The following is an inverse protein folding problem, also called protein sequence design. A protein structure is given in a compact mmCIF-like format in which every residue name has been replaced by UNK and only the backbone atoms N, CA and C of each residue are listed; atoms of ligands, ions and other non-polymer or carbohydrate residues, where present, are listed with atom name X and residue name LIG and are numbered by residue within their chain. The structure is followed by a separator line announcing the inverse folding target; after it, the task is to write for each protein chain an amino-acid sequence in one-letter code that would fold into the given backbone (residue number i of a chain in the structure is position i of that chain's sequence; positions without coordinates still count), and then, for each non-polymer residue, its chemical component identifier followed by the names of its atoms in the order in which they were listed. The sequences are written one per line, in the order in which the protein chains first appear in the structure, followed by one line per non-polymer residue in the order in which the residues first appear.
data_IF_178854824644
#
_entry.id   IF_178854824644
#
_cell.length_a   1.000
_cell.length_b   1.000
_cell.length_c   1.000
_cell.angle_alpha   90.00
_cell.angle_beta   90.00
_cell.angle_gamma   90.00
#
_symmetry.space_group_name_H-M   'P 1'
#
loop_
_entity.id
_entity.type
_entity.pdbx_description
1 polymer ?
#
# COMPACT_ATOMS: atom_id res chain seq x y z
N UNK A 1 13.38 -9.17 -13.66
CA UNK A 1 12.96 -8.09 -13.48
C UNK A 1 13.10 -7.33 -14.24
N UNK A 2 12.40 -6.54 -14.83
CA UNK A 2 12.32 -5.70 -15.85
C UNK A 2 12.23 -4.15 -15.38
N UNK A 3 12.81 -3.46 -16.75
CA UNK A 3 13.10 -2.17 -16.13
C UNK A 3 11.85 -0.69 -15.43
N UNK A 4 11.15 -1.75 -15.73
CA UNK A 4 9.56 -1.11 -15.34
C UNK A 4 9.21 -1.49 -13.77
N UNK A 5 9.55 -2.65 -13.65
CA UNK A 5 9.01 -3.29 -12.20
C UNK A 5 10.09 -2.27 -11.33
N UNK A 6 11.23 -2.67 -11.85
CA UNK A 6 12.32 -1.62 -10.47
C UNK A 6 11.67 -0.43 -10.64
N UNK A 7 11.59 0.47 -11.62
CA UNK A 7 10.79 1.98 -11.54
C UNK A 7 9.90 2.31 -10.65
N UNK A 8 9.19 0.95 -11.01
CA UNK A 8 8.14 0.90 -9.91
C UNK A 8 8.08 0.80 -8.47
N UNK A 9 8.69 -0.09 -8.62
CA UNK A 9 8.99 -0.43 -6.57
C UNK A 9 9.81 1.10 -5.99
N UNK A 10 11.10 1.73 -6.93
CA UNK A 10 11.54 2.36 -6.47
C UNK A 10 10.91 3.98 -5.53
N UNK A 11 9.88 4.12 -6.92
CA UNK A 11 8.85 4.92 -6.79
C UNK A 11 7.80 4.39 -5.58
N UNK A 12 7.44 3.78 -5.18
CA UNK A 12 6.72 3.26 -4.32
C UNK A 12 7.51 3.06 -2.71
N UNK A 13 8.64 2.91 -2.39
CA UNK A 13 9.50 2.85 -1.65
C UNK A 13 9.91 4.27 -1.21
N UNK A 14 10.13 5.07 -2.28
CA UNK A 14 10.25 6.82 -1.69
C UNK A 14 8.28 7.13 -1.46
N UNK A 15 7.62 6.63 -1.99
CA UNK A 15 6.59 7.06 -1.24
C UNK A 15 6.35 7.19 0.32
N UNK A 16 6.82 5.47 0.50
CA UNK A 16 6.75 5.03 1.66
C UNK A 16 7.32 5.76 2.69
N UNK A 17 8.95 5.65 2.42
CA UNK A 17 9.54 6.65 2.85
C UNK A 17 9.32 8.21 3.22
N UNK A 18 8.24 8.77 2.29
CA UNK A 18 7.78 10.39 2.30
C UNK A 18 6.80 9.96 3.85
N UNK A 19 5.75 9.05 3.55
CA UNK A 19 4.51 8.93 4.13
C UNK A 19 5.21 8.52 5.55
N UNK A 20 6.42 7.92 5.96
CA UNK A 20 6.48 7.39 7.11
C UNK A 20 7.09 8.43 7.77
N UNK A 21 8.12 9.42 7.21
CA UNK A 21 8.67 10.52 7.68
C UNK A 21 7.77 12.05 7.78
N UNK A 22 6.75 11.99 7.11
CA UNK A 22 5.35 12.80 7.85
C UNK A 22 5.03 11.95 9.20
N UNK A 23 4.82 10.71 8.98
CA UNK A 23 3.97 10.01 10.45
C UNK A 23 5.05 10.11 11.38
N UNK A 24 6.44 10.20 11.61
CA UNK A 24 7.47 10.82 12.25
C UNK A 24 7.20 12.39 13.13
N UNK A 25 7.02 13.42 11.76
CA UNK A 25 6.36 14.58 12.11
C UNK A 25 5.47 14.74 12.76
N UNK A 26 4.07 13.98 12.54
CA UNK A 26 3.31 13.97 13.31
C UNK A 26 3.26 13.99 15.00
N UNK A 27 3.79 12.65 14.60
CA UNK A 27 3.95 12.12 16.09
C UNK A 27 4.91 13.02 16.66
N UNK A 28 6.12 13.39 16.93
CA UNK A 28 6.96 14.55 17.02
C UNK A 28 5.91 15.59 17.36
N UNK A 29 5.56 16.35 16.56
CA UNK A 29 4.38 17.33 17.12
C UNK A 29 3.27 17.29 18.23
N UNK A 30 3.29 15.71 18.29
CA UNK A 30 1.95 14.87 19.76
C UNK A 30 2.88 14.94 20.39
N UNK A 31 3.80 14.78 20.73
CA UNK A 31 4.57 14.50 21.66
C UNK A 31 5.09 16.11 22.04
N UNK A 32 5.86 16.34 21.43
CA UNK A 32 5.71 18.14 21.80
C UNK A 32 4.65 18.70 22.31
N UNK A 33 3.20 18.69 22.10
CA UNK A 33 2.06 19.44 22.46
C UNK A 33 1.57 18.23 23.70
N UNK A 34 1.97 17.23 23.95
CA UNK A 34 2.06 16.47 25.15
C UNK A 34 3.04 16.58 26.57
N UNK A 35 4.27 17.03 26.15
CA UNK A 35 5.26 17.61 27.01
C UNK A 35 5.09 19.00 26.98
N UNK A 36 4.74 20.04 26.27
CA UNK A 36 4.20 21.12 26.30
C UNK A 36 3.21 21.28 27.41
N UNK A 37 2.01 20.77 27.23
CA UNK A 37 0.97 20.63 28.13
C UNK A 37 1.76 20.38 29.71
N UNK A 38 2.82 19.70 30.05
CA UNK A 38 2.86 19.96 31.58
C UNK A 38 3.39 20.47 31.83
N UNK A 39 3.91 21.60 30.95
CA UNK A 39 4.59 22.85 31.48
C UNK A 39 3.87 24.06 31.28
N UNK A 40 2.89 24.08 30.76
CA UNK A 40 1.65 25.02 30.63
C UNK A 40 0.42 25.45 31.89
N UNK A 41 1.18 25.40 32.52
CA UNK A 41 0.18 26.16 33.86
C UNK A 41 1.05 27.85 33.95
N UNK A 42 1.29 27.99 32.96
CA UNK A 42 1.51 29.59 33.25
C UNK A 42 0.81 30.24 32.31
N UNK A 43 -0.23 31.55 32.08
CA UNK A 43 -1.37 31.76 31.63
C UNK A 43 -0.95 32.61 30.67
N UNK A 44 0.31 33.32 31.03
CA UNK A 44 0.16 34.29 29.72
C UNK A 44 0.82 33.85 28.01
N UNK A 45 1.43 32.19 27.84
CA UNK A 45 2.01 32.03 26.73
C UNK A 45 0.83 31.50 25.55
N UNK A 46 -0.28 31.42 26.13
CA UNK A 46 -0.99 30.89 25.17
C UNK A 46 -1.42 31.35 24.11
N UNK A 47 -1.89 32.63 23.33
CA UNK A 47 -2.48 33.48 22.16
C UNK A 47 -1.25 33.72 21.36
N UNK A 48 -0.17 33.21 21.51
CA UNK A 48 0.78 33.71 20.10
C UNK A 48 1.10 32.29 19.54
N UNK A 49 1.07 31.38 20.49
CA UNK A 49 1.97 29.95 20.00
C UNK A 49 0.39 28.75 19.53
N UNK A 50 -0.52 29.04 20.04
CA UNK A 50 -1.75 28.53 19.35
C UNK A 50 -2.07 29.14 17.93
N UNK A 51 -1.64 29.68 17.58
CA UNK A 51 -2.28 30.27 15.77
C UNK A 51 -0.37 29.32 15.22
N UNK A 52 0.11 29.06 15.94
CA UNK A 52 1.76 28.50 15.29
C UNK A 52 1.24 26.89 15.47
N UNK A 53 0.46 26.08 15.95
CA UNK A 53 0.14 24.72 16.26
C UNK A 53 -1.13 24.57 15.10
N UNK A 54 -1.95 25.58 14.85
CA UNK A 54 -2.95 24.87 13.72
C UNK A 54 -2.37 25.48 12.60
N UNK A 55 -1.50 26.43 12.57
CA UNK A 55 -0.77 26.39 11.16
C UNK A 55 0.24 25.27 10.47
N UNK A 56 1.12 24.33 11.77
CA UNK A 56 1.49 23.20 11.42
C UNK A 56 0.48 22.47 11.31
N UNK A 57 -0.56 22.10 11.68
CA UNK A 57 -1.70 21.07 11.40
C UNK A 57 -1.84 21.32 9.88
N UNK A 58 -2.53 22.82 9.58
CA UNK A 58 -2.62 23.02 8.44
C UNK A 58 -1.68 22.47 7.28
N UNK A 59 -0.70 23.05 7.58
CA UNK A 59 0.67 22.54 6.23
C UNK A 59 0.99 20.76 6.66
N UNK A 60 0.66 20.03 7.70
CA UNK A 60 0.62 18.46 7.24
C UNK A 60 -0.31 18.45 6.51
N UNK A 61 -1.78 18.58 6.80
CA UNK A 61 -2.83 18.36 5.47
C UNK A 61 -2.35 18.82 4.31
N UNK A 62 -1.85 19.72 3.81
CA UNK A 62 -1.47 20.18 2.96
C UNK A 62 -0.38 19.30 2.09
N UNK A 63 0.61 18.69 3.32
CA UNK A 63 1.99 18.22 2.72
C UNK A 63 1.19 16.25 2.64
N UNK A 64 0.12 15.97 3.22
CA UNK A 64 -0.83 14.69 2.66
C UNK A 64 -1.65 15.17 1.21
N UNK A 65 -1.92 16.42 1.19
CA UNK A 65 -2.33 16.48 -0.22
C UNK A 65 -1.64 16.13 -1.10
N UNK A 66 -0.44 16.39 -1.18
CA UNK A 66 0.78 16.87 -2.08
C UNK A 66 0.94 14.97 -2.11
N UNK A 67 1.10 14.65 -1.29
CA UNK A 67 0.93 13.16 -0.83
C UNK A 67 -0.31 12.01 -1.94
N UNK A 68 -1.14 12.10 -1.86
CA UNK A 68 -2.08 11.84 -2.63
C UNK A 68 -2.17 12.39 -4.26
N UNK A 69 -1.69 13.44 -4.39
CA UNK A 69 -1.57 13.66 -5.89
C UNK A 69 -0.49 12.82 -6.49
N UNK A 70 0.46 12.94 -5.98
CA UNK A 70 1.66 12.34 -6.60
C UNK A 70 1.35 10.02 -6.38
N UNK A 71 0.79 9.87 -5.64
CA UNK A 71 0.13 8.93 -5.92
C UNK A 71 -0.85 8.28 -6.77
N UNK A 72 -1.54 9.38 -7.07
CA UNK A 72 -2.48 9.28 -7.91
C UNK A 72 -1.91 9.55 -9.82
N UNK A 73 -0.95 10.62 -9.46
CA UNK A 73 0.19 10.94 -10.74
C UNK A 73 0.90 9.30 -10.94
N UNK A 74 1.47 8.69 -9.77
CA UNK A 74 2.32 7.53 -10.31
C UNK A 74 1.54 6.23 -10.63
N UNK A 75 0.22 6.15 -9.92
CA UNK A 75 -0.93 5.19 -10.41
C UNK A 75 -0.96 5.67 -11.89
N UNK A 76 -1.86 6.31 -12.21
CA UNK A 76 -1.89 7.04 -13.78
C UNK A 76 -1.00 6.66 -14.41
N UNK A 77 0.24 7.14 -14.25
CA UNK A 77 1.56 6.65 -14.94
C UNK A 77 2.06 5.22 -15.34
N UNK A 78 1.47 4.66 -14.33
CA UNK A 78 2.16 3.04 -14.49
C UNK A 78 0.64 2.29 -14.69
N UNK A 79 -0.70 2.82 -14.76
CA UNK A 79 -1.79 1.58 -14.79
C UNK A 79 -1.89 0.51 -15.89
N UNK A 80 -1.18 1.76 -17.15
CA UNK A 80 -1.51 0.52 -18.44
C UNK A 80 -0.61 -0.77 -18.38
N UNK A 81 0.64 -0.40 -17.60
CA UNK A 81 1.92 -1.09 -17.49
C UNK A 81 1.25 -2.49 -16.27
N UNK A 82 0.68 -2.13 -15.42
CA UNK A 82 0.56 -3.16 -14.28
C UNK A 82 -1.09 -3.97 -14.79
N UNK A 83 -1.53 -3.13 -15.60
CA UNK A 83 -2.53 -3.94 -16.20
C UNK A 83 -2.25 -5.40 -17.09
N UNK A 84 -1.13 -4.83 -17.68
CA UNK A 84 -0.66 -5.92 -19.02
C UNK A 84 0.33 -6.81 -17.88
N UNK A 85 0.97 -6.56 -17.28
CA UNK A 85 1.59 -7.28 -15.76
C UNK A 85 0.33 -8.21 -15.73
N UNK A 86 -0.22 -7.85 -14.86
CA UNK A 86 -0.92 -8.97 -13.88
C UNK A 86 -2.12 -9.38 -14.87
N UNK A 87 -2.29 -9.16 -15.96
CA UNK A 87 -3.42 -9.72 -16.95
C UNK A 87 -2.29 -11.64 -17.51
N UNK A 88 -1.26 -10.48 -17.79
CA UNK A 88 0.03 -12.11 -18.68
C UNK A 88 0.40 -12.47 -17.55
N UNK A 89 0.83 -12.12 -16.07
CA UNK A 89 1.33 -12.98 -14.86
C UNK A 89 0.16 -14.12 -14.92
N UNK A 90 -1.05 -14.08 -15.27
CA UNK A 90 -1.98 -14.88 -14.53
C UNK A 90 -1.96 -16.22 -15.46
N UNK A 91 -2.19 -16.22 -16.84
CA UNK A 91 -2.36 -17.55 -17.77
C UNK A 91 -0.61 -17.93 -17.63
N UNK A 92 0.01 -17.22 -17.36
CA UNK A 92 1.91 -17.39 -17.57
C UNK A 92 1.58 -18.69 -16.25
N UNK A 93 1.64 -18.39 -14.92
CA UNK A 93 1.65 -18.87 -14.23
C UNK A 93 0.62 -20.23 -13.87
N UNK A 94 -0.44 -19.69 -14.18
CA UNK A 94 -1.33 -21.38 -13.95
C UNK A 94 -0.96 -22.69 -15.45
N UNK A 95 -0.30 -21.78 -16.53
CA UNK A 95 0.54 -23.00 -17.70
C UNK A 95 1.34 -23.24 -17.09
N UNK A 96 2.38 -22.94 -16.35
CA UNK A 96 3.65 -23.41 -16.07
C UNK A 96 2.85 -24.38 -14.65
N UNK A 97 2.31 -24.17 -14.02
CA UNK A 97 1.69 -25.10 -12.76
C UNK A 97 1.05 -26.27 -13.30
N UNK A 98 0.16 -25.99 -14.67
CA UNK A 98 -0.59 -27.44 -14.85
C UNK A 98 0.92 -28.24 -15.42
N UNK A 99 1.62 -27.38 -16.21
CA UNK A 99 2.95 -28.66 -17.05
C UNK A 99 3.39 -28.93 -15.63
N UNK A 100 4.12 -28.43 -14.63
CA UNK A 100 4.47 -29.08 -13.52
C UNK A 100 3.59 -30.46 -13.03
N UNK A 101 2.04 -30.29 -12.76
CA UNK A 101 1.33 -31.29 -12.36
C UNK A 101 1.24 -32.15 -13.18
N UNK A 102 1.27 -31.93 -14.53
CA UNK A 102 0.68 -33.19 -15.83
C UNK A 102 2.28 -34.15 -15.12
N UNK A 103 3.25 -33.29 -15.13
CA UNK A 103 4.57 -33.78 -15.12
C UNK A 103 4.45 -35.20 -14.09
N UNK A 104 4.13 -34.55 -12.95
CA UNK A 104 3.94 -35.34 -11.65
C UNK A 104 2.78 -36.35 -11.39
N UNK A 105 2.07 -36.24 -11.98
CA UNK A 105 1.07 -37.61 -12.30
C UNK A 105 1.65 -38.19 -13.64
N UNK A 106 2.27 -38.05 -14.46
CA UNK A 106 2.19 -38.81 -15.65
C UNK A 106 3.53 -40.03 -14.98
N UNK A 107 3.48 -41.21 -14.56
CA UNK A 107 4.18 -42.39 -14.14
C UNK A 107 5.11 -42.88 -14.92
N UNK A 108 6.18 -41.69 -15.74
CA UNK A 108 6.96 -42.78 -16.42
C UNK A 108 8.08 -42.56 -15.69
N UNK A 109 8.60 -43.27 -14.68
CA UNK A 109 9.62 -43.70 -14.14
C UNK A 109 10.74 -43.17 -13.49
N UNK A 110 10.81 -41.78 -14.69
CA UNK A 110 11.93 -40.76 -13.47
C UNK A 110 10.68 -39.02 -13.76
N UNK A 111 10.23 -38.57 -12.87
CA UNK A 111 9.88 -37.64 -12.81
C UNK A 111 10.71 -36.38 -13.42
N UNK A 112 11.38 -36.07 -14.26
CA UNK A 112 12.27 -35.16 -14.72
C UNK A 112 11.64 -33.67 -14.62
N UNK A 113 11.40 -33.42 -13.38
CA UNK A 113 10.52 -31.81 -13.67
C UNK A 113 11.87 -30.98 -14.11
N UNK A 114 11.36 -30.36 -15.11
CA UNK A 114 12.18 -29.16 -15.66
C UNK A 114 12.62 -28.08 -14.40
N UNK A 115 13.64 -28.19 -14.38
CA UNK A 115 14.88 -26.94 -13.38
C UNK A 115 14.21 -25.75 -13.84
N UNK A 116 14.47 -25.30 -15.42
CA UNK A 116 13.99 -23.76 -16.18
C UNK A 116 12.27 -24.03 -16.22
N UNK A 117 11.38 -24.73 -15.43
CA UNK A 117 9.98 -24.74 -15.57
C UNK A 117 10.16 -24.76 -14.29
N UNK A 118 10.17 -24.89 -12.97
CA UNK A 118 10.25 -24.35 -11.87
C UNK A 118 10.66 -23.10 -11.26
N UNK A 119 12.04 -22.90 -11.49
CA UNK A 119 12.80 -21.18 -11.42
C UNK A 119 11.89 -20.18 -12.42
N UNK A 120 11.44 -20.62 -13.46
CA UNK A 120 10.58 -19.54 -13.87
C UNK A 120 9.28 -19.19 -13.13
N UNK A 121 8.74 -20.64 -12.94
CA UNK A 121 7.42 -20.22 -11.93
C UNK A 121 7.57 -19.06 -10.93
N UNK A 122 8.17 -20.18 -10.13
CA UNK A 122 8.82 -19.39 -8.44
C UNK A 122 9.19 -17.96 -9.16
N UNK A 123 10.01 -17.92 -10.11
CA UNK A 123 10.74 -15.97 -10.35
C UNK A 123 8.95 -15.38 -10.97
N UNK A 124 8.12 -15.77 -11.27
CA UNK A 124 6.95 -14.70 -11.34
C UNK A 124 6.17 -14.67 -10.55
N UNK A 125 6.05 -15.65 -9.37
CA UNK A 125 5.43 -15.75 -8.36
C UNK A 125 6.09 -14.42 -7.48
N UNK A 126 7.09 -14.36 -7.16
CA UNK A 126 7.80 -13.78 -6.56
C UNK A 126 7.64 -11.94 -7.06
N UNK A 127 7.81 -11.89 -8.59
CA UNK A 127 7.55 -10.78 -9.53
C UNK A 127 5.95 -10.23 -9.10
N UNK A 128 4.84 -11.21 -9.07
CA UNK A 128 3.75 -10.90 -8.56
C UNK A 128 3.70 -9.89 -7.08
N UNK A 129 4.19 -10.75 -6.21
CA UNK A 129 4.41 -10.01 -4.38
C UNK A 129 5.91 -8.75 -4.27
N UNK A 130 6.66 -8.86 -5.11
CA UNK A 130 7.46 -7.89 -5.70
C UNK A 130 6.46 -6.46 -6.41
N UNK A 131 5.08 -6.86 -6.92
CA UNK A 131 4.51 -5.74 -7.32
C UNK A 131 3.02 -5.25 -6.18
N UNK A 132 3.04 -6.50 -5.18
CA UNK A 132 2.54 -5.56 -4.14
C UNK A 132 2.65 -5.32 -3.02
N UNK A 133 3.85 -6.08 -2.65
CA UNK A 133 4.20 -5.95 -0.84
C UNK A 133 4.19 -4.43 -0.99
N UNK A 134 5.10 -3.49 -1.71
CA UNK A 134 4.94 -2.08 -1.90
C UNK A 134 3.91 -1.23 -1.60
N UNK A 135 2.85 -1.66 -2.40
CA UNK A 135 1.46 -1.22 -2.32
C UNK A 135 0.89 -1.34 -1.07
N UNK A 136 1.36 -2.19 0.03
CA UNK A 136 0.21 -3.05 1.25
C UNK A 136 1.10 -1.83 2.43
N UNK A 137 2.57 -1.60 2.08
CA UNK A 137 3.55 -0.90 2.74
C UNK A 137 3.36 0.76 2.99
N UNK A 138 2.66 0.90 1.92
CA UNK A 138 2.27 2.37 1.46
C UNK A 138 1.19 2.33 1.98
N UNK A 139 0.08 1.96 1.59
CA UNK A 139 -1.93 1.90 2.37
C UNK A 139 -1.50 1.46 3.84
N UNK A 140 -0.67 0.83 4.52
CA UNK A 140 -0.64 0.50 5.81
C UNK A 140 0.45 1.66 6.52
N UNK A 141 1.04 2.84 5.96
CA UNK A 141 2.01 3.35 6.32
C UNK A 141 0.77 4.94 7.05
N UNK A 142 -0.09 5.18 5.25
CA UNK A 142 -1.01 5.80 5.22
C UNK A 142 -2.25 5.25 6.20
N UNK A 143 -2.85 4.42 7.09
CA UNK A 143 -3.40 3.95 7.88
C UNK A 143 -3.15 4.48 8.81
N UNK A 144 -1.63 4.44 9.25
CA UNK A 144 -0.99 4.84 10.26
C UNK A 144 -1.23 6.16 10.74
N UNK A 145 -1.04 6.83 9.57
CA UNK A 145 -0.81 8.47 9.96
C UNK A 145 -3.14 8.70 10.25
N UNK A 146 -3.52 8.26 9.51
CA UNK A 146 -5.03 8.55 9.71
C UNK A 146 -6.03 8.31 11.81
N UNK A 147 -4.76 6.75 11.81
CA UNK A 147 -4.80 6.37 13.57
C UNK A 147 -3.83 7.61 14.68
N UNK A 148 -2.82 8.12 14.07
CA UNK A 148 -2.25 8.86 14.86
C UNK A 148 -2.84 10.48 14.66
N UNK A 149 -3.39 10.74 13.96
CA UNK A 149 -4.41 11.83 13.78
C UNK A 149 -5.69 11.97 13.99
N UNK A 150 -6.63 10.76 14.25
CA UNK A 150 -7.38 10.49 15.28
C UNK A 150 -7.04 10.34 16.86
N UNK A 151 -5.89 9.60 16.83
CA UNK A 151 -5.47 9.64 18.77
C UNK A 151 -5.07 11.28 19.14
N UNK A 152 -4.77 11.62 18.17
CA UNK A 152 -4.38 13.46 18.73
C UNK A 152 -5.97 14.28 18.96
N UNK A 153 -6.81 14.07 17.68
CA UNK A 153 -7.93 15.06 17.97
C UNK A 153 -8.95 14.73 19.45
N UNK A 154 -8.94 13.37 19.97
CA UNK A 154 -9.62 12.88 21.04
C UNK A 154 -8.07 13.46 22.40
N UNK A 155 -7.65 14.07 22.39
CA UNK A 155 -6.29 14.44 23.28
C UNK A 155 -6.02 15.94 23.13
N UNK A 156 -6.70 16.58 22.24
CA UNK A 156 -7.01 18.12 22.52
C UNK A 156 -7.89 18.49 23.39
N UNK A 157 -7.60 19.11 24.74
CA UNK A 157 -8.53 19.91 25.22
C UNK A 157 -8.02 21.67 25.82
N UNK A 158 -8.97 22.00 25.56
CA UNK A 158 -8.92 23.21 25.72
C UNK A 158 -8.51 24.06 24.87
N UNK A 159 -8.31 24.03 23.69
CA UNK A 159 -8.18 24.75 22.12
C UNK A 159 -9.56 24.02 20.93
N UNK A 160 -10.32 25.09 20.83
CA UNK A 160 -11.48 24.76 19.90
C UNK A 160 -10.82 24.57 18.44
N UNK A 161 -9.81 26.07 18.38
CA UNK A 161 -9.34 26.54 16.83
C UNK A 161 -8.35 24.98 16.35
N UNK A 162 -7.58 24.60 17.09
CA UNK A 162 -7.08 23.49 16.74
C UNK A 162 -7.77 22.29 16.65
N UNK A 163 -8.66 21.88 17.55
CA UNK A 163 -10.05 21.05 17.46
C UNK A 163 -10.46 20.67 16.12
N UNK A 164 -10.90 22.04 15.68
CA UNK A 164 -11.65 21.83 14.34
C UNK A 164 -10.53 21.81 13.05
N UNK A 165 -9.46 22.36 12.87
CA UNK A 165 -8.21 22.15 12.02
C UNK A 165 -8.00 20.73 11.57
N UNK A 166 -8.09 20.02 12.97
CA UNK A 166 -7.50 18.74 13.52
C UNK A 166 -9.07 17.87 13.01
N UNK A 167 -10.07 18.14 13.13
CA UNK A 167 -11.43 17.26 12.69
C UNK A 167 -11.13 17.72 11.10
N UNK A 168 -10.97 18.60 10.68
CA UNK A 168 -10.79 18.99 9.38
C UNK A 168 -9.90 17.67 8.46
N UNK A 169 -8.53 18.04 9.00
CA UNK A 169 -7.59 17.27 8.43
C UNK A 169 -7.94 15.24 8.66
N UNK A 170 -8.48 15.22 9.35
CA UNK A 170 -9.17 13.48 9.86
C UNK A 170 -10.24 13.49 8.88
N UNK A 171 -11.15 14.33 8.70
CA UNK A 171 -11.98 14.13 7.87
C UNK A 171 -12.02 14.29 6.53
N UNK A 172 -10.73 15.12 5.99
CA UNK A 172 -9.62 15.10 4.80
C UNK A 172 -9.17 13.36 4.23
N UNK A 173 -8.34 13.09 5.53
CA UNK A 173 -7.98 12.36 5.25
C UNK A 173 -8.69 10.86 5.35
N UNK A 174 -10.07 10.62 5.82
CA UNK A 174 -10.79 9.62 5.89
C UNK A 174 -11.38 9.65 3.85
N UNK A 175 -11.53 10.71 3.68
CA UNK A 175 -12.30 11.22 2.22
C UNK A 175 -11.00 10.66 1.34
N UNK A 176 -9.62 10.86 1.33
CA UNK A 176 -8.92 10.85 0.44
C UNK A 176 -8.12 9.53 0.61
N UNK A 177 -8.60 8.52 0.38
CA UNK A 177 -8.23 7.32 1.18
C UNK A 177 -7.03 7.19 -0.15
N UNK A 178 -5.50 6.87 0.25
CA UNK A 178 -4.54 6.06 -0.46
C UNK A 178 -4.85 4.86 -1.06
N UNK A 179 -5.21 4.76 -2.43
CA UNK A 179 -5.99 3.68 -2.88
C UNK A 179 -5.03 3.53 -4.51
N UNK A 180 -3.99 2.62 -3.79
CA UNK A 180 -3.77 2.16 -5.50
C UNK A 180 -4.36 0.74 -6.45
N UNK A 181 -4.80 1.21 -7.46
CA UNK A 181 -5.77 0.80 -8.18
C UNK A 181 -5.58 0.17 -9.67
N UNK A 182 -5.37 -0.76 -10.19
CA UNK A 182 -5.62 -0.69 -11.62
C UNK A 182 -6.88 -0.78 -12.16
N UNK A 183 -7.20 0.67 -12.67
CA UNK A 183 -8.22 1.30 -13.70
C UNK A 183 -9.72 0.91 -12.61
N UNK A 184 -9.30 1.08 -11.03
CA UNK A 184 -10.55 0.87 -10.24
C UNK A 184 -10.91 -0.27 -10.55
N UNK A 185 -10.40 -1.19 -10.78
CA UNK A 185 -11.25 -2.95 -11.11
C UNK A 185 -10.39 -3.53 -9.91
N UNK A 186 -9.13 -3.93 -9.75
CA UNK A 186 -8.24 -4.00 -8.78
C UNK A 186 -7.63 -3.55 -7.74
N UNK A 187 -7.86 -3.64 -6.08
CA UNK A 187 -6.87 -2.80 -5.28
C UNK A 187 -5.42 -3.55 -5.45
N UNK A 188 -4.72 -3.10 -5.31
CA UNK A 188 -3.20 -3.47 -5.59
C UNK A 188 -2.43 -3.77 -4.40
N UNK A 189 -3.47 -4.81 -3.84
CA UNK A 189 -3.21 -5.69 -2.02
C UNK A 189 -3.07 -6.74 -1.90
N UNK A 190 -2.99 -7.45 -0.81
CA UNK A 190 -3.57 -8.82 -0.46
C UNK A 190 -4.55 -9.58 -1.19
N UNK A 191 -5.67 -8.62 -1.74
CA UNK A 191 -6.67 -9.06 -1.83
C UNK A 191 -6.60 -9.74 -3.22
N UNK A 192 -5.44 -8.87 -3.94
CA UNK A 192 -5.38 -9.18 -5.73
C UNK A 192 -4.27 -10.94 -5.88
N UNK A 193 -3.43 -11.00 -4.93
CA UNK A 193 -2.57 -11.93 -4.45
C UNK A 193 -3.27 -12.91 -4.07
N UNK A 194 -4.61 -13.18 -3.20
CA UNK A 194 -5.28 -14.32 -2.68
C UNK A 194 -6.25 -14.51 -4.05
N UNK A 195 -6.96 -13.39 -4.64
CA UNK A 195 -7.79 -13.64 -5.64
C UNK A 195 -7.31 -14.54 -6.73
N UNK A 196 -6.11 -13.98 -7.10
CA UNK A 196 -4.99 -15.03 -8.18
C UNK A 196 -4.52 -16.04 -8.48
N UNK A 197 -4.49 -17.02 -6.64
CA UNK A 197 -4.34 -17.86 -6.01
C UNK A 197 -5.17 -18.99 -6.25
N UNK A 198 -6.22 -18.20 -5.84
CA UNK A 198 -7.29 -18.62 -5.59
C UNK A 198 -8.17 -19.25 -6.79
N UNK A 199 -8.17 -18.48 -7.87
CA UNK A 199 -8.79 -18.92 -9.39
C UNK A 199 -7.53 -19.56 -9.87
N UNK A 200 -6.62 -19.56 -10.10
CA UNK A 200 -5.35 -20.50 -10.78
C UNK A 200 -5.65 -22.18 -10.18
N UNK A 201 -5.95 -21.61 -8.66
CA UNK A 201 -6.30 -23.53 -7.82
C UNK A 201 -7.42 -23.62 -8.87
N UNK A 202 -8.49 -23.55 -8.86
CA UNK A 202 -9.35 -23.51 -9.40
C UNK A 202 -9.67 -24.26 -10.60
N UNK A 203 -9.15 -23.36 -11.56
CA UNK A 203 -8.73 -23.11 -13.34
C UNK A 203 -7.86 -24.43 -13.53
N UNK A 204 -6.85 -24.75 -12.19
CA UNK A 204 -5.76 -25.64 -12.54
C UNK A 204 -6.71 -27.07 -12.12
N UNK A 205 -7.37 -27.85 -11.21
CA UNK A 205 -8.63 -28.48 -10.66
C UNK A 205 -9.43 -28.72 -12.27
N UNK A 206 -9.93 -27.72 -12.94
CA UNK A 206 -11.10 -28.19 -13.71
C UNK A 206 -10.09 -28.51 -15.13
N UNK A 207 -8.97 -27.90 -15.58
CA UNK A 207 -8.16 -28.35 -16.17
C UNK A 207 -7.33 -29.83 -16.21
N UNK A 208 -7.11 -30.23 -14.60
CA UNK A 208 -6.90 -31.83 -14.76
C UNK A 208 -7.69 -32.78 -15.25
N UNK A 209 -8.80 -32.21 -14.56
CA UNK A 209 -10.01 -32.96 -14.40
C UNK A 209 -10.45 -33.45 -15.94
N UNK A 210 -10.42 -32.47 -16.72
CA UNK A 210 -10.83 -32.53 -18.08
C UNK A 210 -9.52 -33.34 -19.12
N UNK A 211 -7.78 -33.38 -18.44
CA UNK A 211 -6.99 -34.14 -18.90
C UNK A 211 -7.22 -35.94 -18.53
N UNK A 212 -7.89 -35.75 -17.42
CA UNK A 212 -7.78 -37.30 -16.59
C UNK A 212 -8.95 -37.90 -16.95
N UNK A 213 -10.01 -37.24 -16.86
CA UNK A 213 -11.31 -37.66 -17.74
C UNK A 213 -11.62 -38.16 -19.00
#
# INVERSE_FOLDING_TARGET
MNGVTTSWMILLTLLQVQMAALNEATKKMTKKTVWFISDINATNYKRKHSKDEVYLVKKIGHVYDIFIDQTETINRGFIMQLFVIVTASFPFILQQTYIMCKALYEETGEANLDVHLVTSNVISVIGLIELVVPCMAVNGEAEYFVECLHWNTWNVENKPALEEMLNFVTMQTIHQKVELTIFGLFPLDGTLLYSMLAAISTYLVILLQFDIG
#
